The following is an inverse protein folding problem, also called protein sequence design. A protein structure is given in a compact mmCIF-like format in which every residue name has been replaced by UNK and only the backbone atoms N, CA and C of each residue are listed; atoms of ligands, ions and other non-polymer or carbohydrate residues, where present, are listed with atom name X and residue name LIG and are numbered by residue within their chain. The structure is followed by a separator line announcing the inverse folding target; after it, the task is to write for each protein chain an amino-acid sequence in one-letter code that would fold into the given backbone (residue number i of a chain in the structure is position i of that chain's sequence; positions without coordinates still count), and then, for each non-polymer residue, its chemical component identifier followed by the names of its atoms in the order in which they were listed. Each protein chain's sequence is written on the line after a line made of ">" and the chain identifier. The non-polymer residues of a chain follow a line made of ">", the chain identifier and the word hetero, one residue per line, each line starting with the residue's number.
data_IF_649996149116
#
_entry.id   IF_649996149116
#
_cell.length_a   1.000
_cell.length_b   1.000
_cell.length_c   1.000
_cell.angle_alpha   90.00
_cell.angle_beta   90.00
_cell.angle_gamma   90.00
#
_symmetry.space_group_name_H-M   'P 1'
#
loop_
_entity.id
_entity.type
_entity.pdbx_description
1 polymer ?
#
# COMPACT_ATOMS: atom_id res chain seq x y z
N UNK A 1 -6.17 -27.30 -10.12
CA UNK A 1 -5.63 -26.21 -9.68
C UNK A 1 -6.82 -25.09 -9.38
N UNK A 2 -7.55 -24.65 -8.31
CA UNK A 2 -8.24 -23.91 -8.27
C UNK A 2 -7.98 -21.99 -9.09
N UNK A 3 -6.62 -21.67 -8.82
CA UNK A 3 -6.18 -20.39 -9.35
C UNK A 3 -5.11 -20.51 -9.71
N UNK A 4 -4.57 -20.25 -11.23
CA UNK A 4 -3.14 -20.15 -11.93
C UNK A 4 -3.05 -18.52 -12.25
N UNK A 5 -1.94 -18.32 -11.61
CA UNK A 5 -1.51 -16.63 -11.85
C UNK A 5 -0.07 -16.56 -12.32
N UNK A 6 0.03 -15.43 -13.33
CA UNK A 6 1.13 -14.60 -14.06
C UNK A 6 0.99 -13.38 -14.27
N UNK A 7 1.71 -13.03 -15.29
CA UNK A 7 2.15 -11.78 -15.74
C UNK A 7 1.08 -11.66 -17.04
N UNK A 8 0.50 -10.21 -17.76
CA UNK A 8 -0.28 -10.70 -18.66
C UNK A 8 0.54 -11.23 -19.99
N UNK A 9 1.41 -11.05 -20.36
CA UNK A 9 2.83 -11.76 -21.02
C UNK A 9 2.47 -12.95 -21.13
N UNK A 10 1.81 -13.90 -19.54
CA UNK A 10 1.73 -15.36 -19.87
C UNK A 10 0.65 -15.97 -20.63
N UNK A 11 -0.40 -14.89 -20.35
CA UNK A 11 -1.73 -15.63 -21.07
C UNK A 11 -1.43 -16.24 -22.29
N UNK A 12 -1.00 -15.64 -23.17
CA UNK A 12 -0.43 -16.27 -24.52
C UNK A 12 1.39 -15.81 -24.79
N UNK A 13 2.16 -16.85 -25.27
CA UNK A 13 1.72 -18.74 -25.88
C UNK A 13 1.31 -18.90 -24.22
N UNK A 14 2.26 -18.96 -22.97
CA UNK A 14 2.58 -19.48 -22.14
C UNK A 14 1.57 -20.44 -21.16
N UNK A 15 0.57 -19.84 -20.64
CA UNK A 15 -0.66 -20.44 -20.64
C UNK A 15 -1.94 -21.01 -21.40
N UNK A 16 -1.52 -20.92 -22.34
CA UNK A 16 -2.48 -21.41 -23.56
C UNK A 16 -1.38 -23.25 -23.63
N UNK A 17 -0.67 -22.70 -23.97
CA UNK A 17 0.88 -24.37 -23.85
C UNK A 17 0.31 -25.54 -23.25
N UNK A 18 0.28 -24.65 -21.28
CA UNK A 18 0.22 -25.46 -20.17
C UNK A 18 -1.34 -26.14 -20.15
N UNK A 19 -2.46 -25.39 -20.57
CA UNK A 19 -3.87 -25.67 -20.78
C UNK A 19 -3.49 -26.80 -21.97
N UNK A 20 -3.12 -26.94 -23.31
CA UNK A 20 -3.15 -27.27 -23.80
C UNK A 20 -2.31 -29.18 -23.47
N UNK A 21 -1.02 -28.80 -22.47
CA UNK A 21 -0.34 -30.05 -22.37
C UNK A 21 -1.35 -30.78 -20.91
N UNK A 22 -1.51 -30.09 -19.85
CA UNK A 22 -2.34 -30.05 -18.48
C UNK A 22 -3.67 -31.15 -18.97
N UNK A 23 -4.26 -30.28 -20.18
CA UNK A 23 -5.72 -31.01 -20.20
C UNK A 23 -5.83 -32.35 -20.87
N UNK A 24 -4.96 -32.33 -22.22
CA UNK A 24 -4.72 -33.48 -23.53
C UNK A 24 -4.17 -35.13 -21.88
N UNK A 25 -3.18 -34.43 -21.13
CA UNK A 25 -2.82 -35.39 -20.14
C UNK A 25 -3.70 -36.15 -19.16
N UNK A 26 -4.70 -35.11 -18.96
CA UNK A 26 -5.63 -34.87 -17.47
C UNK A 26 -6.61 -35.57 -17.96
N UNK A 27 -7.39 -35.04 -19.41
CA UNK A 27 -8.62 -35.38 -19.65
C UNK A 27 -9.65 -34.71 -19.21
N UNK A 28 -9.84 -33.60 -18.82
CA UNK A 28 -10.46 -32.76 -18.03
C UNK A 28 -9.74 -31.36 -17.69
N UNK A 29 -10.92 -30.29 -17.78
CA UNK A 29 -10.48 -28.78 -17.55
C UNK A 29 -9.17 -28.57 -16.11
N UNK A 30 -8.12 -27.73 -16.36
CA UNK A 30 -7.02 -27.87 -15.24
C UNK A 30 -7.28 -27.28 -13.94
N UNK A 31 -7.73 -26.31 -14.92
CA UNK A 31 -7.54 -25.05 -14.19
C UNK A 31 -8.99 -23.87 -13.86
N UNK A 32 -9.48 -23.59 -12.72
CA UNK A 32 -10.42 -22.97 -12.63
C UNK A 32 -10.81 -21.63 -13.11
N UNK A 33 -9.68 -20.84 -12.82
CA UNK A 33 -9.52 -19.34 -12.57
C UNK A 33 -8.07 -18.98 -12.95
N UNK A 34 -8.09 -18.22 -14.33
CA UNK A 34 -6.87 -17.66 -14.76
C UNK A 34 -6.47 -16.17 -14.18
N UNK A 35 -6.03 -15.79 -13.80
CA UNK A 35 -5.59 -14.51 -12.91
C UNK A 35 -4.17 -13.82 -13.33
N UNK A 36 -4.39 -12.76 -14.44
CA UNK A 36 -3.42 -12.14 -14.95
C UNK A 36 -3.21 -10.61 -14.56
N UNK A 37 -2.17 -10.49 -13.96
CA UNK A 37 -1.59 -8.92 -13.65
C UNK A 37 -0.70 -8.14 -14.79
N UNK A 38 -0.93 -6.83 -14.58
CA UNK A 38 -0.32 -6.24 -15.83
C UNK A 38 0.87 -5.97 -14.99
N UNK A 39 2.21 -5.36 -15.79
CA UNK A 39 3.78 -5.12 -15.02
C UNK A 39 4.01 -4.27 -14.30
N UNK A 40 4.76 -4.39 -13.26
CA UNK A 40 5.20 -2.88 -12.71
C UNK A 40 6.14 -2.17 -13.71
N UNK A 41 5.89 -1.35 -13.85
CA UNK A 41 7.04 -0.46 -14.34
C UNK A 41 7.64 0.64 -14.27
N UNK A 42 8.54 1.22 -14.47
CA UNK A 42 9.56 2.38 -14.31
C UNK A 42 9.54 2.93 -15.21
N UNK A 43 10.12 4.73 -14.95
CA UNK A 43 10.28 5.08 -16.34
C UNK A 43 11.19 5.20 -17.49
N UNK A 44 11.53 3.80 -17.19
CA UNK A 44 12.34 3.21 -18.51
C UNK A 44 11.04 1.99 -19.50
N UNK A 45 10.30 2.28 -18.37
CA UNK A 45 9.25 0.80 -19.30
C UNK A 45 8.89 -0.12 -18.08
N UNK A 46 8.98 -1.50 -18.57
CA UNK A 46 8.89 -2.81 -17.68
C UNK A 46 10.18 -3.21 -17.03
N UNK A 47 10.00 -3.09 -15.91
CA UNK A 47 11.20 -3.62 -14.85
C UNK A 47 11.64 -4.90 -15.08
N UNK A 48 12.82 -5.20 -15.37
CA UNK A 48 13.44 -6.61 -15.60
C UNK A 48 14.42 -6.86 -14.79
N UNK A 49 14.85 -8.41 -14.71
CA UNK A 49 16.37 -8.77 -14.01
C UNK A 49 17.53 -8.46 -14.91
N UNK A 50 17.37 -8.29 -16.21
CA UNK A 50 18.30 -8.25 -17.39
C UNK A 50 18.88 -6.94 -17.87
N UNK A 51 18.00 -6.09 -16.68
CA UNK A 51 17.95 -4.48 -17.71
C UNK A 51 19.44 -3.80 -16.61
N UNK A 52 19.64 -4.59 -15.48
CA UNK A 52 20.41 -4.20 -14.28
C UNK A 52 19.40 -3.61 -13.59
N UNK A 53 19.79 -3.02 -11.97
CA UNK A 53 18.83 -2.03 -11.11
C UNK A 53 17.68 -2.55 -11.00
N UNK A 54 17.55 -4.09 -10.63
CA UNK A 54 16.10 -4.68 -10.01
C UNK A 54 16.12 -4.50 -8.53
N UNK A 55 15.00 -4.05 -8.04
CA UNK A 55 14.27 -3.78 -6.73
C UNK A 55 13.65 -4.19 -6.47
N UNK A 56 14.41 -5.20 -5.44
CA UNK A 56 13.75 -6.23 -4.69
C UNK A 56 13.18 -5.35 -3.25
N UNK A 57 12.18 -6.43 -2.50
CA UNK A 57 12.03 -5.95 -1.20
C UNK A 57 12.96 -5.24 -0.68
N UNK A 58 13.92 -6.40 -0.24
CA UNK A 58 15.53 -5.82 0.78
C UNK A 58 16.21 -4.55 0.20
N UNK A 59 15.85 -4.28 -1.16
CA UNK A 59 16.66 -3.23 -1.06
C UNK A 59 15.69 -1.46 -0.85
N UNK A 60 14.55 -1.93 -0.48
CA UNK A 60 13.78 -0.86 -0.19
C UNK A 60 13.58 -0.98 1.16
N UNK A 61 14.04 -1.87 1.97
CA UNK A 61 14.07 -2.24 3.57
C UNK A 61 15.42 -1.45 3.71
N UNK A 62 17.19 -1.53 3.12
CA UNK A 62 18.01 -1.31 3.12
C UNK A 62 17.99 0.33 2.36
N UNK A 63 17.06 1.35 1.62
CA UNK A 63 16.22 2.46 2.06
C UNK A 63 15.77 3.56 2.82
N UNK A 64 15.12 1.98 3.78
CA UNK A 64 14.46 2.33 5.15
C UNK A 64 13.24 2.70 4.89
N UNK A 65 12.36 1.66 3.77
CA UNK A 65 11.36 1.76 3.63
C UNK A 65 10.21 0.31 4.22
N UNK A 66 9.47 0.52 4.93
CA UNK A 66 8.74 -0.34 5.49
C UNK A 66 8.00 -1.10 4.10
N UNK A 67 8.26 -2.25 4.04
CA UNK A 67 7.34 -3.73 3.31
C UNK A 67 5.86 -3.04 2.63
N UNK A 68 5.11 -3.26 4.14
CA UNK A 68 3.99 -2.49 3.98
C UNK A 68 3.85 -1.76 3.50
N UNK A 69 4.47 -0.38 3.47
CA UNK A 69 4.75 1.09 2.35
C UNK A 69 4.58 0.75 0.45
N UNK A 70 5.23 -0.69 0.30
CA UNK A 70 5.36 -1.10 -1.03
C UNK A 70 4.32 -1.89 -1.02
N UNK A 71 3.51 -2.66 -0.23
CA UNK A 71 2.17 -3.25 -0.20
C UNK A 71 1.27 -2.77 -0.54
N UNK A 72 0.93 -1.42 0.24
CA UNK A 72 0.03 0.14 0.24
C UNK A 72 0.18 0.50 -0.91
N UNK A 73 1.04 0.66 -2.00
CA UNK A 73 1.36 1.29 -2.89
C UNK A 73 1.30 0.23 -4.13
N UNK A 74 0.88 -1.29 -3.93
CA UNK A 74 0.37 -1.76 -5.16
C UNK A 74 -1.08 -1.85 -4.91
N UNK A 75 -1.59 -2.00 -3.69
CA UNK A 75 -3.13 -2.08 -3.29
C UNK A 75 -3.74 -0.73 -3.65
N UNK A 76 -3.11 0.78 -3.79
CA UNK A 76 -3.78 2.03 -4.28
C UNK A 76 -3.95 1.96 -5.65
N UNK A 77 -3.59 0.56 -6.68
CA UNK A 77 -4.09 0.60 -8.15
C UNK A 77 -4.34 -1.08 -8.45
N UNK A 78 -5.24 -1.11 -8.80
CA UNK A 78 -6.08 -2.38 -9.54
C UNK A 78 -5.13 -2.77 -10.62
N UNK A 79 -5.51 -4.25 -10.17
CA UNK A 79 -3.58 -5.36 -11.02
C UNK A 79 -4.35 -5.23 -12.49
N UNK A 80 -5.05 -5.04 -13.01
CA UNK A 80 -5.70 -4.56 -14.36
C UNK A 80 -4.40 -2.98 -14.87
N UNK A 81 -4.59 -2.62 -14.35
CA UNK A 81 -3.65 -1.52 -14.49
C UNK A 81 -1.95 -1.12 -14.80
N UNK A 82 -1.61 -0.79 -15.56
CA UNK A 82 -0.32 -0.54 -15.74
C UNK A 82 0.17 0.28 -14.41
N UNK A 83 1.27 -0.22 -12.97
CA UNK A 83 1.78 0.48 -12.11
C UNK A 83 3.34 1.17 -12.33
N UNK A 84 3.73 2.07 -12.04
CA UNK A 84 4.39 2.94 -12.17
C UNK A 84 5.37 3.08 -10.99
N UNK A 85 6.75 2.55 -11.43
CA UNK A 85 6.70 2.57 -9.54
C UNK A 85 8.62 3.93 -10.26
N UNK A 86 8.26 4.65 -8.59
CA UNK A 86 9.46 5.66 -8.63
C UNK A 86 9.18 5.89 -7.31
N UNK A 87 10.73 6.35 -6.66
CA UNK A 87 10.76 6.36 -5.15
C UNK A 87 9.55 7.37 -4.96
N UNK A 88 9.28 8.47 -5.61
CA UNK A 88 8.66 9.86 -5.25
C UNK A 88 7.33 8.87 -5.21
N UNK A 89 6.63 7.69 -5.49
CA UNK A 89 5.40 7.24 -5.84
C UNK A 89 5.33 6.46 -4.20
N UNK A 90 6.78 6.49 -3.89
CA UNK A 90 6.67 5.16 -2.60
C UNK A 90 6.67 6.11 -1.80
N UNK A 91 7.37 7.29 -2.08
CA UNK A 91 7.23 8.32 -0.31
C UNK A 91 5.96 8.59 -0.92
N UNK A 92 5.18 8.67 -1.44
CA UNK A 92 3.73 9.14 -1.26
C UNK A 92 2.66 8.33 -0.51
N UNK A 93 3.12 6.98 -0.55
CA UNK A 93 2.25 6.17 -0.16
C UNK A 93 2.67 5.48 1.27
N UNK A 94 4.34 5.91 1.38
CA UNK A 94 4.64 6.18 2.86
C UNK A 94 4.21 7.15 4.02
N UNK A 95 3.92 8.31 3.07
CA UNK A 95 3.09 9.26 3.89
C UNK A 95 1.32 8.70 3.69
N UNK A 96 1.15 8.31 3.35
CA UNK A 96 -0.75 8.03 3.30
C UNK A 96 -0.33 7.05 4.39
N UNK A 97 0.41 5.78 3.95
CA UNK A 97 0.39 4.95 5.36
C UNK A 97 0.69 5.35 6.98
N UNK A 98 1.12 6.49 6.87
CA UNK A 98 1.76 6.94 7.91
C UNK A 98 0.48 7.65 8.66
N UNK A 99 -0.03 8.32 8.14
CA UNK A 99 -1.06 9.35 7.97
C UNK A 99 -1.99 8.32 8.49
N UNK A 100 -2.40 7.48 7.83
CA UNK A 100 -3.39 6.49 8.19
C UNK A 100 -3.38 5.65 9.66
N UNK A 101 -2.34 5.19 9.93
CA UNK A 101 -1.63 4.71 11.11
C UNK A 101 -1.83 5.85 12.35
N UNK A 102 -1.59 7.02 12.24
CA UNK A 102 -1.76 8.03 13.14
C UNK A 102 -3.13 8.46 13.38
N UNK A 103 -3.97 8.54 12.45
CA UNK A 103 -5.71 8.39 12.50
C UNK A 103 -6.02 7.29 13.07
N UNK A 104 -5.73 6.30 13.20
CA UNK A 104 -5.93 4.65 13.19
C UNK A 104 -5.20 5.22 15.16
N UNK A 105 -4.18 4.92 15.52
CA UNK A 105 -3.67 5.38 16.55
C UNK A 105 -4.64 6.37 17.82
N UNK A 106 -5.08 7.10 17.08
CA UNK A 106 -5.80 8.32 17.74
C UNK A 106 -7.50 7.82 18.18
N UNK A 107 -7.79 6.75 17.92
CA UNK A 107 -9.48 5.65 18.26
C UNK A 107 -8.91 5.35 19.38
N UNK A 108 -10.18 5.59 19.99
CA UNK A 108 -10.48 4.55 21.36
C UNK A 108 -10.03 3.10 21.64
N UNK A 109 -9.20 2.82 22.60
CA UNK A 109 -9.59 1.36 22.70
C UNK A 109 -10.66 0.72 23.24
N UNK A 110 -11.20 1.40 23.65
CA UNK A 110 -12.29 1.38 24.90
C UNK A 110 -13.42 1.39 24.30
N UNK A 111 -14.70 0.37 24.78
CA UNK A 111 -15.81 0.25 23.66
C UNK A 111 -16.41 -0.76 23.41
N UNK A 112 -17.68 -1.13 22.98
CA UNK A 112 -17.98 -2.26 22.31
C UNK A 112 -17.94 -1.71 20.86
N UNK A 113 -17.82 -2.91 19.64
CA UNK A 113 -18.50 -2.04 18.14
C UNK A 113 -19.78 -2.68 18.18
N UNK A 114 -20.32 -1.56 17.36
CA UNK A 114 -21.84 -1.94 17.23
C UNK A 114 -21.68 -2.36 15.56
N UNK A 115 -22.14 -3.91 15.61
CA UNK A 115 -22.17 -4.73 14.31
C UNK A 115 -23.28 -4.24 13.11
N UNK A 116 -24.54 -3.74 13.78
CA UNK A 116 -25.26 -3.44 12.79
C UNK A 116 -24.88 -2.68 11.73
N UNK A 117 -24.14 -1.39 12.64
CA UNK A 117 -23.69 0.08 12.01
C UNK A 117 -22.27 -0.67 11.44
N UNK A 118 -21.89 -1.47 11.49
CA UNK A 118 -20.80 -1.85 10.86
C UNK A 118 -20.86 -2.78 9.42
N UNK A 119 -22.17 -3.29 9.29
CA UNK A 119 -22.54 -4.11 8.68
C UNK A 119 -22.67 -3.38 6.96
N UNK A 120 -23.20 -2.66 6.71
CA UNK A 120 -23.37 -1.67 5.43
C UNK A 120 -21.69 -1.31 5.30
N UNK A 121 -20.69 -0.88 5.77
CA UNK A 121 -19.43 -0.77 5.29
C UNK A 121 -18.60 -2.22 4.56
N UNK A 122 -18.68 -3.12 5.93
CA UNK A 122 -18.06 -4.83 5.39
C UNK A 122 -18.99 -5.04 4.20
N UNK A 123 -20.74 -4.95 4.27
CA UNK A 123 -20.70 -5.20 2.21
C UNK A 123 -20.63 -3.94 1.16
N UNK A 124 -19.56 -3.06 1.67
CA UNK A 124 -19.36 -2.30 0.34
C UNK A 124 -17.77 -2.95 0.53
N UNK A 125 -17.39 -3.26 1.07
CA UNK A 125 -15.85 -3.51 1.25
C UNK A 125 -15.76 -4.73 0.48
N UNK A 126 -16.45 -5.70 1.06
CA UNK A 126 -16.74 -7.54 0.28
C UNK A 126 -17.36 -6.58 -1.59
N UNK A 127 -18.51 -6.20 -1.39
CA UNK A 127 -18.76 -5.30 -2.87
C UNK A 127 -17.70 -5.02 -3.94
N UNK A 128 -16.36 -4.48 -3.39
CA UNK A 128 -15.35 -3.20 -3.84
C UNK A 128 -14.40 -4.97 -4.04
N UNK A 129 -14.50 -5.83 -3.19
CA UNK A 129 -13.19 -7.05 -3.88
C UNK A 129 -13.84 -7.79 -4.73
N UNK A 130 -15.50 -7.87 -4.63
CA UNK A 130 -15.85 -9.34 -4.98
C UNK A 130 -16.20 -8.11 -6.78
N UNK A 131 -15.98 -7.02 -7.25
CA UNK A 131 -15.94 -6.63 -8.52
C UNK A 131 -14.14 -6.55 -8.90
N UNK A 132 -14.27 -7.76 -9.37
CA UNK A 132 -12.49 -8.60 -10.14
C UNK A 132 -11.72 -7.46 -8.99
N UNK A 133 -11.40 -8.02 -7.43
CA UNK A 133 -10.50 -7.62 -6.42
C UNK A 133 -10.26 -6.31 -6.73
N UNK A 134 -11.10 -5.28 -6.90
CA UNK A 134 -10.87 -3.58 -6.67
C UNK A 134 -10.57 -3.07 -5.09
N UNK A 135 -9.15 -3.43 -5.22
CA UNK A 135 -8.53 -2.84 -3.84
C UNK A 135 -8.33 -1.48 -3.62
N UNK A 136 -8.20 -0.77 -4.35
CA UNK A 136 -8.73 0.72 -4.50
C UNK A 136 -9.75 1.45 -3.98
N UNK A 137 -10.58 0.16 -4.33
CA UNK A 137 -12.00 1.06 -3.52
C UNK A 137 -12.16 0.14 -2.68
N UNK A 138 -11.78 -0.85 -2.38
CA UNK A 138 -11.41 -1.17 -1.00
C UNK A 138 -10.89 -0.42 0.01
N UNK A 139 -10.16 0.17 0.28
CA UNK A 139 -8.89 1.04 0.67
C UNK A 139 -9.84 2.60 0.66
N UNK A 140 -10.89 2.88 -0.52
CA UNK A 140 -11.63 3.65 -0.38
C UNK A 140 -12.82 3.86 0.58
N UNK A 141 -13.07 2.41 0.97
CA UNK A 141 -14.16 2.17 2.36
C UNK A 141 -13.32 1.61 3.64
N UNK A 142 -12.22 1.81 3.35
CA UNK A 142 -11.44 2.21 4.85
C UNK A 142 -11.49 3.31 5.08
N UNK A 143 -11.03 4.37 3.92
CA UNK A 143 -10.97 6.14 4.42
C UNK A 143 -12.38 6.37 4.88
N UNK A 144 -13.45 5.64 4.32
CA UNK A 144 -14.57 6.45 4.19
C UNK A 144 -15.05 5.90 6.15
N UNK A 145 -14.73 4.43 7.03
CA UNK A 145 -14.96 4.16 8.20
C UNK A 145 -14.20 4.86 8.53
N UNK A 146 -13.34 5.61 8.56
CA UNK A 146 -12.27 6.38 9.50
C UNK A 146 -12.68 8.03 9.17
N UNK A 147 -13.73 8.44 8.58
CA UNK A 147 -14.77 9.37 8.40
C UNK A 147 -16.48 9.35 8.86
N UNK A 148 -16.69 8.34 8.58
CA UNK A 148 -18.08 7.88 9.44
C UNK A 148 -18.60 8.70 10.45
N UNK A 149 -19.08 9.09 11.12
CA UNK A 149 -20.04 8.64 12.65
C UNK A 149 -20.26 7.43 13.48
N UNK A 150 -19.51 6.92 13.57
CA UNK A 150 -19.37 5.19 14.00
C UNK A 150 -18.44 5.98 15.45
N UNK A 151 -18.77 4.75 16.64
CA UNK A 151 -18.00 4.94 17.11
C UNK A 151 -16.61 3.90 17.18
N UNK A 152 -15.04 4.38 18.06
CA UNK A 152 -14.10 4.47 18.06
C UNK A 152 -14.16 2.86 17.77
N UNK A 153 -14.27 2.37 19.06
CA UNK A 153 -15.01 0.88 19.13
C UNK A 153 -15.17 0.03 17.49
N UNK A 154 -16.22 0.82 17.04
CA UNK A 154 -16.77 0.23 15.47
C UNK A 154 -15.72 0.16 14.41
N UNK A 155 -15.28 1.34 14.61
CA UNK A 155 -14.07 1.75 13.30
C UNK A 155 -13.13 0.76 13.62
N UNK A 156 -12.28 0.25 14.28
CA UNK A 156 -11.47 -0.56 15.03
C UNK A 156 -12.16 -1.62 15.10
N UNK A 157 -13.29 -2.20 14.53
CA UNK A 157 -13.65 -3.56 14.82
C UNK A 157 -13.54 -3.89 12.92
N UNK A 158 -14.18 -2.84 12.13
CA UNK A 158 -13.93 -2.85 10.60
C UNK A 158 -12.71 -3.00 10.26
N UNK A 159 -11.81 -1.86 10.45
CA UNK A 159 -10.27 -1.31 10.22
C UNK A 159 -9.71 -3.25 10.43
N UNK A 160 -9.83 -3.65 11.37
CA UNK A 160 -9.37 -4.88 12.25
C UNK A 160 -10.04 -6.37 10.89
N UNK A 161 -11.37 -6.37 10.78
CA UNK A 161 -11.78 -7.22 9.84
C UNK A 161 -11.63 -6.73 8.06
N UNK A 162 -11.36 -5.59 7.44
CA UNK A 162 -10.53 -5.55 6.03
C UNK A 162 -9.15 -5.71 6.04
N UNK A 163 -8.42 -5.65 7.37
CA UNK A 163 -7.12 -5.24 7.05
C UNK A 163 -6.71 -7.12 7.36
N UNK A 164 -7.13 -8.37 7.58
CA UNK A 164 -7.20 -9.18 7.23
C UNK A 164 -7.28 -9.92 5.69
N UNK A 165 -7.77 -9.10 4.49
CA UNK A 165 -7.74 -9.26 3.46
C UNK A 165 -6.32 -8.26 3.01
N UNK A 166 -6.30 -7.01 3.52
CA UNK A 166 -5.22 -5.69 2.92
C UNK A 166 -3.93 -5.97 3.22
N UNK A 167 -4.03 -6.79 4.51
CA UNK A 167 -2.69 -7.01 5.70
C UNK A 167 -2.02 -5.86 5.66
N UNK A 168 -2.11 -5.02 5.89
CA UNK A 168 -1.22 -3.98 6.26
C UNK A 168 -0.72 -3.53 7.73
N UNK A 169 -1.10 -4.71 8.52
CA UNK A 169 -0.43 -4.41 10.06
C UNK A 169 -1.10 -3.40 10.66
N UNK A 170 -2.54 -2.82 10.11
CA UNK A 170 -2.22 -1.38 10.33
C UNK A 170 -2.95 -1.03 12.02
N UNK A 171 -3.34 -2.00 12.91
CA UNK A 171 -4.22 -2.40 14.08
C UNK A 171 -2.26 -2.38 14.96
N UNK A 172 -1.51 -3.00 14.41
CA UNK A 172 -0.70 -3.32 15.05
C UNK A 172 0.61 -2.13 14.82
N UNK A 173 0.56 -1.36 13.90
CA UNK A 173 1.10 -0.58 13.31
C UNK A 173 0.68 0.86 14.35
N UNK A 174 -0.70 1.06 14.16
CA UNK A 174 -0.90 2.30 15.33
C UNK A 174 -1.00 1.94 16.72
N UNK A 175 -0.34 0.67 17.35
CA UNK A 175 -0.42 0.57 18.80
C UNK A 175 1.39 0.70 19.03
N UNK A 176 1.97 0.38 18.33
CA UNK A 176 3.64 0.85 17.82
C UNK A 176 3.73 2.19 18.17
N UNK A 177 2.92 3.14 17.29
CA UNK A 177 2.88 4.38 16.76
C UNK A 177 2.45 5.53 18.44
N UNK A 178 1.26 4.50 19.16
CA UNK A 178 0.53 4.98 20.22
C UNK A 178 2.00 4.93 21.22
N UNK A 179 2.75 4.45 21.52
CA UNK A 179 3.87 3.21 22.43
C UNK A 179 4.72 4.39 22.27
N UNK A 180 5.45 4.80 21.21
CA UNK A 180 6.46 5.53 21.01
C UNK A 180 6.10 6.98 21.59
N UNK A 181 7.30 7.20 22.71
CA UNK A 181 7.28 9.04 23.39
C UNK A 181 6.95 9.24 22.13
N UNK A 182 6.06 10.96 22.48
CA UNK A 182 5.62 11.62 21.89
C UNK A 182 7.21 12.43 21.82
N UNK A 183 7.59 12.39 20.30
CA UNK A 183 9.29 13.11 19.98
C UNK A 183 9.36 13.93 21.14
N UNK A 184 11.03 13.93 21.68
CA UNK A 184 11.08 15.52 22.47
C UNK A 184 10.47 16.22 21.91
N UNK A 185 10.07 17.33 22.97
CA UNK A 185 9.56 18.37 22.48
C UNK A 185 10.51 19.38 21.81
N UNK A 186 9.97 19.41 20.90
CA UNK A 186 11.19 20.75 20.10
C UNK A 186 11.20 22.19 20.68
N UNK A 187 12.46 22.34 20.90
CA UNK A 187 12.31 23.74 21.36
C UNK A 187 11.53 25.05 20.86
N UNK A 188 10.47 26.04 20.53
CA UNK A 188 10.85 26.75 19.66
C UNK A 188 11.98 27.40 18.35
N UNK A 189 12.96 27.03 18.87
CA UNK A 189 14.22 27.36 17.84
C UNK A 189 14.69 26.20 17.28
N UNK A 190 14.20 24.87 17.42
CA UNK A 190 14.80 23.52 16.92
C UNK A 190 14.03 23.58 15.81
N UNK A 191 12.75 24.19 16.06
CA UNK A 191 11.43 23.72 15.33
C UNK A 191 11.43 24.79 14.38
N UNK A 192 12.10 26.06 14.39
CA UNK A 192 12.10 27.30 13.45
C UNK A 192 13.39 26.76 12.81
N UNK A 193 14.63 25.99 13.14
CA UNK A 193 15.28 25.75 11.86
C UNK A 193 15.05 24.51 11.16
N UNK A 194 14.02 23.32 11.43
CA UNK A 194 13.33 22.44 11.29
C UNK A 194 12.27 23.16 9.70
N UNK A 195 12.31 23.78 10.11
CA UNK A 195 10.64 24.48 9.08
C UNK A 195 11.37 25.53 7.90
N UNK A 196 12.78 26.01 8.56
CA UNK A 196 13.75 26.68 7.21
C UNK A 196 14.02 25.69 6.56
N UNK A 197 14.28 24.44 7.24
CA UNK A 197 15.35 23.36 6.06
C UNK A 197 14.24 22.72 5.20
N UNK A 198 12.89 22.37 5.94
CA UNK A 198 11.67 22.31 4.71
C UNK A 198 11.21 22.79 3.74
N UNK A 199 11.54 24.39 4.42
CA UNK A 199 11.06 25.53 3.20
C UNK A 199 12.07 25.33 2.13
N UNK A 200 13.72 25.41 2.27
CA UNK A 200 14.57 25.03 1.38
C UNK A 200 14.60 23.78 0.69
N UNK A 201 14.64 23.13 1.36
CA UNK A 201 14.33 21.58 0.63
C UNK A 201 13.21 21.97 -0.48
N UNK A 202 12.27 22.58 -0.29
CA UNK A 202 10.92 22.64 -0.96
C UNK A 202 11.23 23.60 -2.69
N UNK A 203 12.11 24.50 -2.11
CA UNK A 203 13.02 25.99 -3.16
C UNK A 203 13.89 24.61 -3.96
N UNK A 204 14.57 24.29 -3.53
CA UNK A 204 15.76 23.01 -3.90
C UNK A 204 14.75 22.18 -4.94
N UNK A 205 13.71 21.45 -4.33
CA UNK A 205 12.74 20.75 -5.67
C UNK A 205 12.20 21.78 -6.22
N UNK A 206 11.66 22.57 -6.31
CA UNK A 206 10.68 23.25 -7.05
C UNK A 206 12.44 24.12 -8.20
N UNK A 207 13.63 24.34 -7.94
CA UNK A 207 14.38 24.57 -9.59
C UNK A 207 15.21 23.34 -9.49
N UNK A 208 14.41 22.19 -9.15
CA UNK A 208 15.12 20.96 -9.60
C UNK A 208 16.72 20.81 -9.27
N UNK A 209 17.28 20.83 -8.06
CA UNK A 209 18.40 21.07 -7.41
C UNK A 209 18.42 19.22 -6.87
N UNK A 210 18.26 18.43 -7.12
CA UNK A 210 17.87 17.42 -6.35
C UNK A 210 19.43 17.24 -5.35
N UNK A 211 20.60 17.63 -5.43
CA UNK A 211 21.67 17.06 -4.85
C UNK A 211 21.36 18.27 -3.54
N UNK A 212 21.07 19.37 -3.60
CA UNK A 212 20.92 20.21 -2.50
C UNK A 212 19.44 20.04 -1.46
N UNK A 213 18.42 19.17 -2.47
CA UNK A 213 17.15 18.80 -1.32
C UNK A 213 17.53 17.16 -0.99
N UNK A 214 18.28 16.50 -1.31
CA UNK A 214 18.76 15.27 -1.01
C UNK A 214 19.83 15.58 -0.08
N UNK A 215 20.79 16.36 0.46
CA UNK A 215 21.30 17.06 1.59
C UNK A 215 20.84 17.48 2.55
N UNK A 216 19.98 18.00 2.18
CA UNK A 216 18.95 18.42 3.58
C UNK A 216 17.58 17.60 4.03
N UNK A 217 17.46 16.58 3.00
CA UNK A 217 16.34 15.35 3.27
C UNK A 217 17.29 14.52 4.74
N UNK A 218 18.83 14.15 4.21
CA UNK A 218 19.94 13.40 5.07
C UNK A 218 20.17 14.53 6.28
N UNK A 219 20.05 15.77 6.59
CA UNK A 219 20.53 16.55 7.75
C UNK A 219 19.00 16.44 8.43
N UNK A 220 18.10 16.38 7.86
CA UNK A 220 16.62 16.14 8.94
C UNK A 220 16.74 14.66 9.23
N UNK A 221 16.70 13.51 8.57
CA UNK A 221 16.64 12.16 8.91
C UNK A 221 17.41 11.87 10.63
#
# INVERSE_FOLDING_TARGET
>A
LDIHCGGIDNAFPHHTNEIAQSEAYLGHPWCKYWFHVLHLNDARGKMSKSKGGFLTVSLLEEKGYDPLVYRLFCLQSHYRKPLTFSFDSLDNAAQAYQKLVQRIASLSKEGQPDVEAARPYQEQFQAALGNDLNTSLGLTVLYDVLKADLSDATKRYLIDDFDQVLSLGLLEAAEQASQKPAGKELSPEETAEIEALIQKRAEARKAKDWATADAIRDQLA
#
